data_IF_801163683093
#
_entry.id   IF_801163683093
#
_cell.length_a   1.000
_cell.length_b   1.000
_cell.length_c   1.000
_cell.angle_alpha   90.00
_cell.angle_beta   90.00
_cell.angle_gamma   90.00
#
_symmetry.space_group_name_H-M   'P 1'
#
loop_
_entity.id
_entity.type
_entity.pdbx_description
1 polymer ?
#
# COMPACT_ATOMS: atom_id res chain seq x y z
N UNK A 1 36.60 -8.19 -28.26
CA UNK A 1 36.65 -8.99 -26.80
C UNK A 1 35.11 -9.00 -26.21
N UNK A 2 34.58 -10.32 -27.30
CA UNK A 2 33.16 -10.86 -26.67
C UNK A 2 33.80 -11.85 -24.94
N UNK A 3 32.58 -10.92 -24.36
CA UNK A 3 32.68 -11.31 -23.11
C UNK A 3 31.48 -12.02 -22.84
N UNK A 4 32.07 -13.83 -23.05
CA UNK A 4 30.93 -14.53 -22.53
C UNK A 4 31.17 -15.12 -21.31
N UNK A 5 29.98 -13.89 -20.50
CA UNK A 5 29.44 -14.45 -19.36
C UNK A 5 28.23 -15.17 -19.40
N UNK A 6 28.34 -16.10 -18.46
CA UNK A 6 27.44 -17.42 -18.77
C UNK A 6 26.21 -16.78 -17.23
N UNK A 7 25.10 -16.36 -18.59
CA UNK A 7 24.11 -15.98 -18.02
C UNK A 7 23.55 -16.14 -17.16
N UNK A 8 23.72 -16.56 -15.84
CA UNK A 8 22.38 -17.29 -15.28
C UNK A 8 21.07 -16.70 -15.22
N UNK A 9 19.98 -17.82 -15.97
CA UNK A 9 18.66 -17.23 -16.06
C UNK A 9 18.15 -16.51 -14.88
N UNK A 10 17.38 -15.49 -15.04
CA UNK A 10 16.78 -15.07 -14.30
C UNK A 10 15.65 -15.78 -13.73
N UNK A 11 15.03 -15.94 -12.41
CA UNK A 11 14.60 -17.50 -11.85
C UNK A 11 12.66 -16.40 -12.60
N UNK A 12 11.65 -17.16 -13.18
CA UNK A 12 10.35 -16.39 -13.72
C UNK A 12 9.48 -15.94 -12.33
N UNK A 13 10.41 -16.55 -10.73
CA UNK A 13 9.19 -16.03 -9.94
C UNK A 13 7.91 -16.89 -9.85
N UNK A 14 7.46 -17.18 -8.40
CA UNK A 14 6.13 -17.51 -8.64
C UNK A 14 5.04 -16.75 -9.18
N UNK A 15 3.94 -17.52 -9.90
CA UNK A 15 2.90 -17.07 -10.31
C UNK A 15 1.74 -16.78 -8.53
N UNK A 16 1.30 -16.14 -8.36
CA UNK A 16 0.38 -16.43 -7.44
C UNK A 16 -1.35 -16.63 -7.88
N UNK A 17 -1.62 -17.61 -7.01
CA UNK A 17 -3.03 -17.97 -6.82
C UNK A 17 -3.80 -16.93 -6.61
N UNK A 18 -4.73 -15.94 -7.02
CA UNK A 18 -5.70 -14.74 -6.60
C UNK A 18 -6.03 -15.39 -5.66
N UNK A 19 -6.41 -14.66 -4.64
CA UNK A 19 -6.63 -14.99 -3.33
C UNK A 19 -8.02 -13.96 -3.06
N UNK A 20 -9.64 -14.76 -3.16
CA UNK A 20 -10.20 -13.44 -2.65
C UNK A 20 -10.40 -12.80 -1.08
N UNK A 21 -10.38 -11.36 -1.16
CA UNK A 21 -10.88 -10.77 0.55
C UNK A 21 -12.32 -11.47 0.43
N UNK A 22 -12.27 -12.00 1.92
CA UNK A 22 -13.66 -12.72 2.17
C UNK A 22 -14.23 -11.14 3.26
N UNK A 23 -15.09 -10.57 3.07
CA UNK A 23 -15.90 -9.17 3.56
C UNK A 23 -16.42 -10.05 5.13
N UNK A 24 -15.89 -9.48 6.56
CA UNK A 24 -16.57 -9.65 7.52
C UNK A 24 -15.69 -8.99 9.02
N UNK A 25 -16.74 -9.79 10.11
CA UNK A 25 -15.37 -9.31 11.07
C UNK A 25 -13.92 -9.72 11.38
N UNK A 26 -13.16 -9.25 11.87
CA UNK A 26 -11.78 -9.63 11.97
C UNK A 26 -12.20 -11.49 12.45
N UNK A 27 -11.06 -12.16 12.32
CA UNK A 27 -11.51 -13.09 12.68
C UNK A 27 -10.24 -13.32 14.16
N UNK A 28 -9.50 -12.33 13.83
CA UNK A 28 -8.43 -12.26 15.07
C UNK A 28 -8.58 -10.92 15.87
N UNK A 29 -7.77 -11.09 17.03
CA UNK A 29 -8.41 -9.94 18.48
C UNK A 29 -6.55 -9.95 19.30
N UNK A 30 -6.55 -8.69 19.46
CA UNK A 30 -5.41 -8.14 20.36
C UNK A 30 -4.28 -8.13 19.44
N UNK A 31 -2.86 -8.90 20.48
CA UNK A 31 -1.71 -8.54 19.57
C UNK A 31 -1.57 -9.10 17.91
N UNK A 32 -2.49 -10.40 17.62
CA UNK A 32 -2.25 -11.26 16.62
C UNK A 32 -3.00 -9.80 15.88
N UNK A 33 -4.09 -9.51 16.09
CA UNK A 33 -4.75 -8.94 14.94
C UNK A 33 -3.78 -7.39 14.94
N UNK A 34 -3.52 -6.98 15.67
CA UNK A 34 -2.23 -6.19 15.50
C UNK A 34 -1.14 -6.03 14.48
N UNK A 35 -0.81 -7.76 14.83
CA UNK A 35 0.49 -8.26 13.82
C UNK A 35 -0.40 -8.14 12.64
N UNK A 36 -1.12 -8.62 12.51
CA UNK A 36 -1.86 -9.08 10.58
C UNK A 36 -1.84 -7.81 10.13
N UNK A 37 -2.41 -6.25 10.34
CA UNK A 37 -2.25 -5.09 10.01
C UNK A 37 -0.95 -4.67 9.80
N UNK A 38 0.12 -5.23 10.83
CA UNK A 38 1.40 -4.30 10.61
C UNK A 38 2.12 -5.66 9.02
N UNK A 39 1.71 -6.68 9.35
CA UNK A 39 2.14 -6.81 7.61
C UNK A 39 1.25 -6.89 6.76
N UNK A 40 0.05 -6.61 6.89
CA UNK A 40 -0.35 -5.76 5.17
C UNK A 40 0.14 -4.92 5.21
N UNK A 41 0.57 -3.73 6.35
CA UNK A 41 1.46 -2.45 5.51
C UNK A 41 2.97 -2.75 4.84
N UNK A 42 3.22 -3.74 5.55
CA UNK A 42 4.78 -4.48 4.73
C UNK A 42 3.89 -5.31 3.32
N UNK A 43 3.02 -5.66 3.31
CA UNK A 43 3.07 -6.38 1.88
C UNK A 43 2.60 -5.06 0.72
N UNK A 44 1.71 -4.23 1.23
CA UNK A 44 1.13 -3.00 0.58
C UNK A 44 2.56 -2.58 -0.08
N UNK A 45 3.41 -1.82 1.15
CA UNK A 45 4.56 -1.68 0.52
C UNK A 45 5.64 -2.18 -0.16
N UNK A 46 5.62 -3.35 -0.10
CA UNK A 46 6.68 -4.20 -0.59
C UNK A 46 5.91 -4.33 -2.25
N UNK A 47 4.39 -4.63 -2.40
CA UNK A 47 3.90 -4.28 -3.97
C UNK A 47 4.00 -3.11 -4.86
N UNK A 48 4.03 -1.94 -4.11
CA UNK A 48 4.21 -0.20 -4.50
C UNK A 48 5.62 -0.37 -4.97
N UNK A 49 7.05 -0.82 -3.83
CA UNK A 49 8.11 -0.62 -4.41
C UNK A 49 8.67 -1.17 -5.23
N UNK A 50 7.91 -2.86 -5.56
CA UNK A 50 8.35 -3.87 -6.65
C UNK A 50 8.20 -3.29 -7.51
N UNK A 51 6.80 -2.64 -8.05
CA UNK A 51 6.09 -2.28 -8.90
C UNK A 51 7.08 -0.98 -10.07
N UNK A 52 7.55 0.32 -8.64
CA UNK A 52 8.84 0.65 -8.82
C UNK A 52 9.70 0.24 -9.56
N UNK A 53 10.46 -0.76 -8.95
CA UNK A 53 12.31 -1.55 -9.34
C UNK A 53 11.40 -2.31 -10.86
N UNK A 54 10.27 -2.78 -10.87
CA UNK A 54 10.14 -3.44 -12.13
C UNK A 54 9.93 -1.87 -12.88
N UNK A 55 9.64 -0.41 -12.86
CA UNK A 55 9.89 0.16 -14.17
C UNK A 55 11.29 0.66 -14.05
N UNK A 56 11.93 0.33 -13.01
CA UNK A 56 13.52 0.97 -13.65
C UNK A 56 14.29 0.15 -13.96
N UNK A 57 13.64 -1.13 -13.76
CA UNK A 57 14.64 -2.63 -14.68
C UNK A 57 14.50 -2.76 -16.37
N UNK A 58 13.05 -1.96 -16.66
CA UNK A 58 12.32 -1.72 -18.11
C UNK A 58 13.24 -0.79 -18.38
N UNK A 59 13.42 0.17 -17.76
CA UNK A 59 14.53 1.64 -18.30
C UNK A 59 16.15 1.04 -18.48
N UNK A 60 16.32 0.24 -17.69
CA UNK A 60 17.91 -0.18 -17.90
C UNK A 60 17.77 -1.74 -18.93
N UNK A 61 16.72 -1.79 -19.46
CA UNK A 61 16.61 -2.63 -20.85
C UNK A 61 16.48 -4.16 -19.77
N UNK A 62 16.40 -4.62 -18.67
CA UNK A 62 16.07 -5.57 -18.15
C UNK A 62 14.93 -6.31 -18.13
N UNK A 63 14.09 -6.42 -18.86
CA UNK A 63 12.79 -7.41 -19.04
C UNK A 63 12.88 -8.48 -18.15
N UNK A 64 13.63 -9.15 -17.93
CA UNK A 64 13.20 -10.82 -17.28
C UNK A 64 13.48 -9.92 -15.42
N UNK A 65 14.48 -9.16 -15.35
CA UNK A 65 14.12 -8.41 -13.68
C UNK A 65 12.99 -8.00 -13.56
N UNK A 66 12.83 -6.94 -14.44
CA UNK A 66 11.54 -6.17 -14.77
C UNK A 66 10.01 -7.35 -14.12
N UNK A 67 10.02 -8.42 -15.05
CA UNK A 67 9.19 -9.28 -15.27
C UNK A 67 9.02 -9.74 -13.50
N UNK A 68 10.43 -10.86 -13.54
CA UNK A 68 10.62 -11.08 -11.73
C UNK A 68 9.85 -10.50 -10.50
N UNK A 69 10.22 -8.84 -10.21
CA UNK A 69 9.46 -7.95 -9.57
C UNK A 69 8.27 -7.40 -9.76
N UNK A 70 7.68 -7.65 -11.17
CA UNK A 70 6.24 -7.34 -11.52
C UNK A 70 5.77 -8.47 -10.79
N UNK A 71 6.12 -9.59 -10.66
CA UNK A 71 5.39 -11.31 -10.20
C UNK A 71 5.52 -11.18 -8.91
N UNK A 72 6.92 -10.68 -8.54
CA UNK A 72 7.01 -10.63 -6.44
C UNK A 72 5.50 -9.86 -5.89
N UNK A 73 5.82 -8.46 -6.90
CA UNK A 73 4.34 -7.23 -6.63
C UNK A 73 2.95 -8.15 -6.17
N UNK A 74 2.86 -8.47 -7.50
CA UNK A 74 0.93 -9.12 -7.25
C UNK A 74 1.20 -10.42 -6.77
N UNK A 75 2.31 -11.13 -6.34
CA UNK A 75 2.21 -12.32 -4.91
C UNK A 75 1.77 -11.37 -3.92
N UNK A 76 2.55 -10.60 -3.77
CA UNK A 76 2.67 -9.84 -2.20
C UNK A 76 0.92 -8.93 -1.65
N UNK A 77 0.42 -8.57 -2.96
CA UNK A 77 -1.09 -7.93 -2.74
C UNK A 77 -2.24 -9.22 -3.11
N UNK A 78 -1.96 -10.04 -4.03
CA UNK A 78 -2.97 -10.77 -4.56
C UNK A 78 -3.00 -12.23 -3.82
N UNK A 79 -2.06 -12.28 -2.69
CA UNK A 79 -1.92 -13.73 -2.00
C UNK A 79 -2.15 -13.11 -0.43
N UNK A 80 -0.84 -12.64 -0.38
CA UNK A 80 -0.43 -12.24 1.47
C UNK A 80 -1.14 -11.44 1.70
N UNK A 81 -1.62 -10.49 1.46
CA UNK A 81 -2.44 -9.24 1.46
C UNK A 81 -3.39 -9.60 1.68
N UNK A 82 -4.20 -10.00 0.92
CA UNK A 82 -5.90 -10.56 0.92
C UNK A 82 -5.98 -11.63 1.85
N UNK A 83 -5.00 -12.58 2.19
CA UNK A 83 -5.32 -13.47 3.14
C UNK A 83 -5.20 -13.03 4.62
N UNK A 84 -4.13 -11.88 4.60
CA UNK A 84 -3.90 -11.27 6.01
C UNK A 84 -5.32 -10.03 5.98
N UNK A 85 -5.47 -9.66 5.19
CA UNK A 85 -7.11 -8.68 5.22
C UNK A 85 -8.17 -9.42 5.14
N UNK A 86 -8.34 -10.81 5.15
CA UNK A 86 -9.45 -11.48 5.37
C UNK A 86 -9.33 -11.98 6.90
N UNK A 87 -8.45 -12.74 7.42
CA UNK A 87 -8.03 -12.42 8.86
C UNK A 87 -8.18 -11.35 9.60
N UNK A 88 -7.67 -10.08 8.99
CA UNK A 88 -7.93 -9.07 10.23
C UNK A 88 -8.83 -8.31 9.78
N UNK A 89 -10.43 -9.02 9.13
CA UNK A 89 -11.18 -8.30 8.48
C UNK A 89 -11.48 -6.68 8.44
N UNK A 90 -10.29 -6.79 7.62
CA UNK A 90 -9.51 -5.14 6.98
C UNK A 90 -11.20 -4.86 6.00
N UNK A 91 -12.39 -5.50 5.40
CA UNK A 91 -13.42 -5.26 4.43
C UNK A 91 -14.59 -5.80 5.20
N UNK A 92 -15.37 -4.42 5.26
CA UNK A 92 -16.53 -4.76 5.95
C UNK A 92 -17.95 -5.11 4.69
N UNK A 93 -18.94 -5.86 5.05
CA UNK A 93 -20.09 -6.29 4.09
C UNK A 93 -20.57 -4.89 3.76
N UNK A 94 -20.69 -4.38 4.06
CA UNK A 94 -21.39 -2.82 4.23
C UNK A 94 -20.28 -1.78 3.76
N UNK A 95 -21.09 -1.22 2.47
CA UNK A 95 -20.09 -0.12 1.59
C UNK A 95 -20.45 1.19 2.52
N UNK A 96 -20.86 1.15 3.41
CA UNK A 96 -20.83 2.32 4.18
C UNK A 96 -20.61 2.28 5.09
N UNK A 97 -20.06 1.54 5.82
CA UNK A 97 -18.56 0.56 7.33
C UNK A 97 -17.50 1.38 6.31
N UNK A 98 -17.23 0.99 5.05
CA UNK A 98 -15.90 1.12 4.99
C UNK A 98 -16.20 2.24 4.16
N UNK A 99 -16.79 3.49 3.60
CA UNK A 99 -16.84 4.70 3.64
C UNK A 99 -16.49 5.46 4.76
N UNK A 100 -17.31 5.03 6.16
CA UNK A 100 -16.55 5.36 7.67
C UNK A 100 -15.57 5.34 7.72
N UNK A 101 -15.21 4.26 7.81
CA UNK A 101 -13.77 3.89 7.93
C UNK A 101 -12.39 4.90 7.12
N UNK A 102 -12.70 4.92 6.02
CA UNK A 102 -12.27 5.87 4.65
C UNK A 102 -12.10 7.14 4.99
N UNK A 103 -13.44 7.59 5.64
CA UNK A 103 -13.62 8.91 6.07
C UNK A 103 -12.98 9.60 7.21
N UNK A 104 -12.54 8.29 8.44
CA UNK A 104 -11.80 8.44 9.54
C UNK A 104 -10.02 8.37 9.78
N UNK A 105 -10.01 7.65 8.71
CA UNK A 105 -8.72 7.55 8.09
C UNK A 105 -8.06 8.83 7.39
N UNK A 106 -8.69 9.26 6.66
CA UNK A 106 -8.71 10.24 5.85
C UNK A 106 -8.38 11.62 6.32
N UNK A 107 -9.71 11.87 7.62
CA UNK A 107 -9.70 12.75 8.81
C UNK A 107 -8.21 12.77 9.37
N UNK A 108 -7.98 11.77 9.88
CA UNK A 108 -6.95 11.78 10.76
C UNK A 108 -5.30 12.34 9.83
N UNK A 109 -5.02 11.49 8.60
CA UNK A 109 -4.31 11.91 8.04
C UNK A 109 -3.92 13.44 7.95
N UNK A 110 -5.00 14.31 7.30
CA UNK A 110 -5.06 15.88 7.31
C UNK A 110 -5.01 16.62 8.00
N UNK A 111 -5.71 16.50 9.42
CA UNK A 111 -5.79 16.88 10.74
C UNK A 111 -4.79 16.86 11.82
N UNK A 112 -3.98 15.61 11.39
CA UNK A 112 -3.07 15.20 12.91
C UNK A 112 -1.94 14.92 11.90
N UNK A 113 -1.87 13.27 11.20
CA UNK A 113 -0.47 12.57 11.22
C UNK A 113 0.43 13.44 10.07
N UNK A 114 0.15 13.99 9.39
CA UNK A 114 0.63 14.90 7.96
C UNK A 114 1.07 16.34 8.61
N UNK A 115 -0.02 16.96 9.35
CA UNK A 115 0.66 18.23 10.01
C UNK A 115 1.56 17.94 10.91
N UNK A 116 1.63 16.84 11.66
CA UNK A 116 2.76 16.06 12.74
C UNK A 116 3.70 16.28 11.96
N UNK A 117 3.97 15.55 10.78
CA UNK A 117 4.94 14.74 10.09
C UNK A 117 5.57 16.19 9.37
N UNK A 118 5.31 17.31 8.91
CA UNK A 118 5.27 18.76 8.23
C UNK A 118 6.11 19.55 9.64
N UNK A 119 5.51 19.38 10.59
CA UNK A 119 5.90 20.12 11.73
C UNK A 119 7.67 19.89 12.34
N UNK A 120 7.68 18.10 12.50
CA UNK A 120 8.93 17.35 12.83
C UNK A 120 9.85 17.71 11.57
N UNK A 121 9.74 18.04 10.07
CA UNK A 121 10.47 18.11 8.64
C UNK A 121 11.00 19.80 9.18
N UNK A 122 9.95 20.37 9.21
CA UNK A 122 10.64 22.09 9.64
C UNK A 122 11.72 21.99 10.63
N UNK A 123 11.31 21.07 12.26
CA UNK A 123 12.61 20.93 12.78
C UNK A 123 13.91 20.76 12.89
N UNK A 124 13.49 19.49 11.31
CA UNK A 124 15.26 19.07 11.35
C UNK A 124 15.24 19.62 10.43
N UNK A 125 14.67 20.94 9.75
CA UNK A 125 15.41 21.74 8.50
C UNK A 125 15.37 21.19 6.89
N UNK A 126 14.07 20.12 7.38
CA UNK A 126 14.32 19.92 5.82
C UNK A 126 12.53 20.58 5.06
N UNK A 127 12.52 21.87 4.87
CA UNK A 127 11.17 22.37 4.21
C UNK A 127 10.75 21.29 3.13
N UNK A 128 11.34 20.87 2.16
CA UNK A 128 10.93 19.99 1.19
C UNK A 128 9.80 19.00 1.28
N UNK A 129 10.07 17.96 2.49
CA UNK A 129 9.80 17.18 3.17
C UNK A 129 8.41 18.14 3.48
N UNK A 130 9.04 18.84 4.43
CA UNK A 130 6.83 19.94 5.24
C UNK A 130 6.47 20.74 4.32
N UNK A 131 7.05 20.69 3.61
CA UNK A 131 5.93 21.16 2.27
C UNK A 131 4.88 20.23 1.59
N UNK A 132 5.61 19.18 1.31
CA UNK A 132 5.23 18.04 0.63
C UNK A 132 4.36 17.04 2.08
N UNK A 133 4.65 17.11 2.89
CA UNK A 133 3.26 16.64 3.56
C UNK A 133 2.17 17.74 4.21
N UNK A 134 2.40 19.26 3.88
CA UNK A 134 1.18 19.93 4.06
C UNK A 134 0.42 19.52 2.73
N UNK A 135 0.86 19.60 1.75
CA UNK A 135 -0.09 19.00 0.49
C UNK A 135 -0.74 18.03 0.41
N UNK A 136 -0.20 17.01 0.83
CA UNK A 136 -1.04 15.70 1.14
C UNK A 136 -1.90 16.19 1.92
N UNK A 137 -1.37 16.38 3.35
CA UNK A 137 -2.66 16.90 3.90
C UNK A 137 -3.88 17.89 3.44
N UNK A 138 -3.71 18.34 2.31
CA UNK A 138 -4.67 19.20 1.43
C UNK A 138 -5.58 18.24 0.83
N UNK A 139 -4.76 17.21 0.14
CA UNK A 139 -5.53 15.86 -0.35
C UNK A 139 -6.31 14.94 0.19
N UNK A 140 -5.81 15.04 1.48
CA UNK A 140 -6.32 14.05 2.28
C UNK A 140 -7.97 14.45 2.89
N UNK A 141 -7.63 15.98 2.94
CA UNK A 141 -8.87 16.62 3.34
C UNK A 141 -9.81 16.58 1.82
N UNK A 142 -9.25 16.74 0.79
CA UNK A 142 -10.43 16.61 -0.43
C UNK A 142 -11.20 14.95 -0.25
N UNK A 143 -9.75 14.10 -0.42
CA UNK A 143 -10.76 12.75 -0.53
C UNK A 143 -11.72 12.31 0.72
N UNK A 144 -11.30 12.84 1.92
CA UNK A 144 -12.70 12.58 3.27
C UNK A 144 -13.77 13.56 2.61
N UNK A 145 -13.96 14.51 2.28
CA UNK A 145 -14.91 14.99 1.99
C UNK A 145 -15.42 14.63 0.53
N UNK A 146 -15.17 14.07 -0.26
CA UNK A 146 -15.11 12.97 -1.01
C UNK A 146 -15.91 12.31 -1.12
N UNK A 147 -15.44 11.21 -0.22
CA UNK A 147 -16.40 10.37 0.73
C UNK A 147 -17.71 10.50 1.70
N UNK A 148 -17.31 11.60 2.34
CA UNK A 148 -18.74 12.27 3.38
C UNK A 148 -19.44 12.39 2.25
N UNK A 149 -19.59 13.06 1.04
CA UNK A 149 -20.52 13.51 0.30
C UNK A 149 -21.05 11.78 -0.47
N UNK A 150 -20.33 10.74 -0.94
CA UNK A 150 -20.96 9.60 -1.19
C UNK A 150 -21.52 9.07 -0.27
N UNK A 151 -21.03 8.80 1.16
CA UNK A 151 -22.09 8.21 2.60
C UNK A 151 -23.36 8.81 2.15
N UNK A 152 -23.25 10.32 2.01
CA UNK A 152 -24.35 10.82 2.07
C UNK A 152 -25.19 11.14 0.97
N UNK A 153 -24.91 10.63 0.18
CA UNK A 153 -26.18 10.12 -1.37
C UNK A 153 -26.20 8.86 -1.50
N UNK A 154 -25.65 8.21 -0.31
CA UNK A 154 -26.04 6.30 -0.67
C UNK A 154 -27.68 6.05 0.60
#
# INVERSE_FOLDING_TARGET
MSNSGGGASVPAGATPAPAAITAGPPRSSGATLANLRTAMQGEAFAYAKYMRYADQARRDGNSAVAQLFTNTANFELNEHFAMLATLAGLVATDTNANLQDAINGEQHEADVMYPDYARQADQAGNPQAANLFREIAGDEKAHQQTFRKALTTS
#
